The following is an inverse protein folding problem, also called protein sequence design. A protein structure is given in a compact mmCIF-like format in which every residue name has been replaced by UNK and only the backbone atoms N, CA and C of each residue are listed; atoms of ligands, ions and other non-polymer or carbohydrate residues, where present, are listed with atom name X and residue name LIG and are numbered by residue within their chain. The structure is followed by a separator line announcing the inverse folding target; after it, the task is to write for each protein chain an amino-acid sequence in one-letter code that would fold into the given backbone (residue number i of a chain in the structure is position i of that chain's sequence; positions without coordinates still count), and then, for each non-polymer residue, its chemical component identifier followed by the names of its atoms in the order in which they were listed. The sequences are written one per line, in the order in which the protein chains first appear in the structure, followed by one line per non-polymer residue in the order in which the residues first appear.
data_IF_493329084363
#
_entry.id   IF_493329084363
#
_cell.length_a   1.000
_cell.length_b   1.000
_cell.length_c   1.000
_cell.angle_alpha   90.00
_cell.angle_beta   90.00
_cell.angle_gamma   90.00
#
_symmetry.space_group_name_H-M   'P 1'
#
loop_
_entity.id
_entity.type
_entity.pdbx_description
1 polymer ?
#
# COMPACT_ATOMS: atom_id res chain seq x y z
N UNK A 1 -4.17 -8.77 8.18
CA UNK A 1 -3.97 -7.90 8.82
C UNK A 1 -2.96 -7.68 7.49
N UNK A 2 -2.49 -6.81 7.34
CA UNK A 2 -1.25 -6.93 5.97
C UNK A 2 -0.42 -6.04 6.02
N UNK A 3 1.17 -6.40 5.98
CA UNK A 3 2.37 -5.29 6.46
C UNK A 3 2.92 -4.62 5.15
N UNK A 4 3.23 -3.82 4.76
CA UNK A 4 3.58 -3.07 3.74
C UNK A 4 5.21 -2.35 3.79
N UNK A 5 6.56 -2.13 3.28
CA UNK A 5 6.99 -1.81 3.94
C UNK A 5 7.44 -0.72 2.26
N UNK A 6 6.89 0.90 2.41
CA UNK A 6 7.21 1.43 1.27
C UNK A 6 8.74 1.84 0.75
N UNK A 7 8.92 2.03 0.02
CA UNK A 7 10.53 2.39 -0.59
C UNK A 7 10.14 3.93 -1.44
N UNK A 8 11.62 4.67 -0.82
CA UNK A 8 11.27 6.36 -1.37
C UNK A 8 10.65 6.80 -1.09
N UNK A 9 9.83 7.23 0.41
CA UNK A 9 8.81 7.67 1.13
C UNK A 9 9.38 7.83 2.42
N UNK A 10 8.18 8.93 2.79
CA UNK A 10 8.95 9.24 4.44
C UNK A 10 8.16 8.19 5.53
N UNK A 11 7.16 7.51 5.01
CA UNK A 11 6.48 6.41 5.56
C UNK A 11 7.38 4.84 5.34
N UNK A 12 7.78 4.47 6.58
CA UNK A 12 8.84 2.87 6.61
C UNK A 12 7.93 1.87 7.52
N UNK A 13 6.67 2.14 6.96
CA UNK A 13 5.69 0.95 7.57
C UNK A 13 4.09 1.10 7.01
N UNK A 14 3.67 0.01 5.90
CA UNK A 14 2.06 0.39 6.13
C UNK A 14 1.60 -0.40 6.58
N UNK A 15 0.34 -0.59 7.56
CA UNK A 15 -0.61 -1.76 7.72
C UNK A 15 -1.79 -1.26 7.65
N UNK A 16 -2.45 -2.65 6.85
CA UNK A 16 -4.34 -2.53 7.05
C UNK A 16 -4.85 -4.00 7.02
N UNK A 17 -6.11 -3.98 7.07
CA UNK A 17 -6.85 -4.90 6.27
C UNK A 17 -7.52 -4.75 5.23
N UNK A 18 -8.06 -5.66 4.54
CA UNK A 18 -8.99 -5.36 3.55
C UNK A 18 -10.22 -6.57 3.64
N UNK A 19 -11.46 -6.16 4.19
CA UNK A 19 -12.91 -6.63 5.15
C UNK A 19 -14.03 -6.45 3.65
N UNK A 20 -14.49 -7.56 3.25
CA UNK A 20 -15.40 -7.18 1.94
C UNK A 20 -15.43 -6.27 1.15
N UNK A 21 -14.22 -6.51 0.49
CA UNK A 21 -13.58 -5.26 -0.96
C UNK A 21 -13.27 -3.60 0.00
N UNK A 22 -13.11 -3.84 0.63
CA UNK A 22 -13.42 -2.47 1.92
C UNK A 22 -11.97 -2.15 2.53
N UNK A 23 -11.31 -1.21 2.43
CA UNK A 23 -9.72 -0.99 3.06
C UNK A 23 -10.65 -0.72 4.74
N UNK A 24 -9.82 -1.39 5.65
CA UNK A 24 -10.30 -1.29 7.12
C UNK A 24 -8.74 -0.75 7.80
N UNK A 25 -8.36 -0.37 9.34
CA UNK A 25 -7.22 -0.33 9.81
C UNK A 25 -5.93 0.28 9.43
N UNK A 26 -6.29 1.04 8.59
CA UNK A 26 -4.85 1.42 7.96
C UNK A 26 -4.20 2.27 9.20
N UNK A 27 -2.57 1.75 9.29
CA UNK A 27 -1.65 2.92 9.95
C UNK A 27 -0.72 3.13 9.27
N UNK A 28 -0.10 4.17 9.04
CA UNK A 28 0.91 4.33 8.91
C UNK A 28 2.12 4.74 9.91
N UNK A 29 3.37 4.14 9.83
CA UNK A 29 4.36 4.17 11.02
C UNK A 29 5.34 5.63 10.51
N UNK A 30 6.00 6.19 10.89
CA UNK A 30 6.46 7.41 10.18
C UNK A 30 6.24 8.30 9.20
N UNK A 31 6.56 9.85 9.08
CA UNK A 31 6.08 10.41 7.98
C UNK A 31 4.71 11.72 8.49
N UNK A 32 4.45 12.13 7.87
CA UNK A 32 3.53 13.68 8.24
C UNK A 32 2.39 12.90 9.01
N UNK A 33 2.73 13.13 10.53
CA UNK A 33 1.56 12.52 11.27
C UNK A 33 0.27 13.01 10.92
N UNK A 34 -0.30 14.31 10.95
CA UNK A 34 -1.65 15.02 10.60
C UNK A 34 -2.08 14.32 9.39
N UNK A 35 -1.04 14.30 8.26
CA UNK A 35 -1.88 14.08 6.78
C UNK A 35 -2.32 12.59 7.01
N UNK A 36 -1.08 11.71 7.17
CA UNK A 36 -1.50 10.24 7.44
C UNK A 36 -2.88 9.98 8.19
N UNK A 37 -2.64 10.17 9.54
CA UNK A 37 -3.87 10.01 10.28
C UNK A 37 -5.17 10.48 9.57
N UNK A 38 -5.22 11.82 9.04
CA UNK A 38 -6.38 12.46 8.29
C UNK A 38 -6.50 11.26 6.86
N UNK A 39 -5.46 10.62 6.07
CA UNK A 39 -5.86 9.87 5.11
C UNK A 39 -6.57 8.53 5.49
N UNK A 40 -5.77 7.51 6.35
CA UNK A 40 -6.29 6.66 7.20
C UNK A 40 -7.82 6.90 7.54
N UNK A 41 -8.46 7.93 8.47
CA UNK A 41 -9.70 8.48 8.57
C UNK A 41 -10.50 7.95 6.85
N UNK A 42 -10.58 8.82 6.20
CA UNK A 42 -10.80 9.15 4.79
C UNK A 42 -10.79 8.06 4.10
N UNK A 43 -10.45 6.84 3.83
CA UNK A 43 -10.16 5.64 3.19
C UNK A 43 -10.92 4.54 4.47
N UNK A 44 -11.24 4.69 5.42
CA UNK A 44 -11.85 3.50 6.34
C UNK A 44 -12.98 3.48 5.49
N UNK A 45 -13.19 2.01 5.82
CA UNK A 45 -14.88 1.78 4.46
C UNK A 45 -14.69 2.10 3.45
N UNK A 46 -13.67 2.35 2.59
CA UNK A 46 -13.77 3.19 1.36
C UNK A 46 -13.28 1.47 0.35
N UNK A 47 -14.08 1.39 -0.57
CA UNK A 47 -13.77 0.15 -1.80
C UNK A 47 -12.20 0.20 -2.54
N UNK A 48 -11.53 -0.58 -2.06
CA UNK A 48 -10.38 -0.89 -2.41
C UNK A 48 -10.00 -0.60 -3.49
N UNK A 49 -10.99 -0.84 -4.19
CA UNK A 49 -10.48 -0.38 -6.37
C UNK A 49 -10.75 1.32 -6.48
N UNK A 50 -11.45 1.89 -5.67
CA UNK A 50 -11.65 3.35 -5.51
C UNK A 50 -10.37 3.82 -4.81
N UNK A 51 -9.37 3.62 -3.60
CA UNK A 51 -8.35 3.89 -3.15
C UNK A 51 -7.37 3.20 -4.06
N UNK A 52 -7.75 2.73 -4.62
CA UNK A 52 -6.27 2.62 -5.88
C UNK A 52 -6.02 3.25 -6.79
N UNK A 53 -7.41 3.49 -7.86
CA UNK A 53 -7.68 4.61 -8.82
C UNK A 53 -7.51 6.32 -8.42
N UNK A 54 -7.93 6.33 -6.75
CA UNK A 54 -7.93 7.45 -6.31
C UNK A 54 -6.18 8.30 -6.02
N UNK A 55 -5.38 7.36 -5.42
CA UNK A 55 -4.11 7.24 -4.87
C UNK A 55 -2.86 6.85 -5.94
N UNK A 56 -2.86 5.82 -7.16
CA UNK A 56 -1.84 5.91 -7.74
C UNK A 56 -1.34 6.85 -8.65
N UNK A 57 -0.15 6.97 -8.36
CA UNK A 57 0.57 7.36 -9.39
C UNK A 57 0.96 9.26 -8.66
N UNK A 58 0.00 8.87 -7.79
CA UNK A 58 0.44 10.67 -6.56
C UNK A 58 2.04 10.69 -6.09
N UNK A 59 3.07 11.70 -6.50
CA UNK A 59 4.09 11.63 -6.22
C UNK A 59 4.33 13.03 -4.92
N UNK A 60 5.42 12.59 -4.58
CA UNK A 60 6.06 14.17 -3.65
C UNK A 60 7.34 14.37 -4.00
N UNK A 61 6.72 15.09 -4.08
CA UNK A 61 8.36 16.22 -4.83
C UNK A 61 9.19 15.53 -6.25
N UNK A 62 10.53 15.64 -6.23
CA UNK A 62 11.11 15.04 -7.30
C UNK A 62 11.02 12.94 -7.32
N UNK A 63 10.79 12.58 -5.95
CA UNK A 63 11.15 10.97 -5.37
C UNK A 63 10.46 9.94 -5.99
N UNK A 64 9.28 10.71 -7.33
CA UNK A 64 8.62 9.30 -8.49
C UNK A 64 7.82 8.79 -7.69
N UNK A 65 7.11 8.67 -6.15
CA UNK A 65 6.50 8.42 -5.70
C UNK A 65 5.82 8.98 -4.81
N UNK A 66 4.98 8.85 -3.88
CA UNK A 66 4.24 9.47 -2.63
C UNK A 66 3.84 8.02 -1.62
N UNK A 67 3.61 8.43 -0.09
CA UNK A 67 2.87 7.55 0.41
C UNK A 67 1.54 6.95 0.36
N UNK A 68 0.73 8.00 -0.53
CA UNK A 68 -0.46 7.38 -1.21
C UNK A 68 -0.11 6.68 -2.04
N UNK A 69 0.61 6.92 -2.88
CA UNK A 69 1.07 6.21 -4.26
C UNK A 69 1.12 4.80 -3.56
N UNK A 70 2.31 4.56 -2.50
CA UNK A 70 2.68 3.75 -2.03
C UNK A 70 1.49 2.72 -1.52
N UNK A 71 0.70 3.10 -1.02
CA UNK A 71 -0.17 2.57 -0.64
C UNK A 71 -1.08 1.54 -1.42
N UNK A 72 -1.25 2.67 -2.86
CA UNK A 72 -1.76 1.94 -3.92
C UNK A 72 -1.43 0.61 -4.42
N UNK A 73 -0.08 0.71 -4.47
CA UNK A 73 0.64 -0.45 -4.45
C UNK A 73 0.57 -1.84 -3.48
N UNK A 74 0.39 -0.92 -2.46
CA UNK A 74 0.14 -2.21 -1.42
C UNK A 74 -0.97 -2.96 -1.30
N UNK A 75 -1.93 -2.25 -1.71
CA UNK A 75 -3.20 -2.61 -2.26
C UNK A 75 -3.30 -3.32 -3.09
N UNK A 76 -2.75 -3.29 -4.25
CA UNK A 76 -2.66 -4.16 -5.21
C UNK A 76 -2.05 -5.46 -5.43
N UNK A 77 -0.53 -5.47 -4.47
CA UNK A 77 -0.08 -7.00 -3.94
C UNK A 77 -1.07 -7.56 -3.02
N UNK A 78 -1.58 -6.62 -2.27
CA UNK A 78 -2.42 -7.71 -1.30
C UNK A 78 -3.44 -8.24 -1.71
N UNK A 79 -4.24 -7.49 -3.37
CA UNK A 79 -5.54 -8.76 -3.38
C UNK A 79 -5.21 -9.74 -4.35
N UNK A 80 -3.57 -9.37 -5.43
CA UNK A 80 -2.46 -10.80 -5.70
C UNK A 80 -2.36 -11.69 -4.95
N UNK A 81 -1.73 -11.63 -3.42
CA UNK A 81 -1.71 -12.06 -2.57
C UNK A 81 -2.90 -12.77 -2.34
N UNK A 82 -4.23 -12.56 -2.39
CA UNK A 82 -5.30 -13.20 -2.20
C UNK A 82 -5.73 -14.26 -2.94
N UNK A 83 -4.78 -13.99 -4.66
CA UNK A 83 -5.40 -15.20 -5.12
C UNK A 83 -4.45 -16.70 -4.70
N UNK A 84 -4.16 -16.73 -3.99
CA UNK A 84 -2.88 -18.36 -3.76
C UNK A 84 -4.16 -19.65 -3.64
N UNK A 85 -3.74 -20.50 -4.73
CA UNK A 85 -4.22 -21.51 -4.76
C UNK A 85 -3.62 -22.40 -3.38
N UNK A 86 -4.43 -23.39 -3.13
CA UNK A 86 -4.23 -24.57 -2.14
C UNK A 86 -2.89 -24.48 -1.79
N UNK A 87 -2.03 -23.87 -0.79
CA UNK A 87 -0.66 -24.50 -0.62
C UNK A 87 0.02 -23.11 -0.27
N UNK A 88 0.47 -22.39 0.52
CA UNK A 88 1.72 -21.61 0.69
C UNK A 88 1.97 -21.87 2.09
N UNK A 89 2.68 -21.61 3.24
CA UNK A 89 2.90 -21.36 4.14
C UNK A 89 2.75 -20.51 4.91
N UNK A 90 1.66 -20.50 6.09
CA UNK A 90 1.37 -19.53 6.81
C UNK A 90 3.03 -19.27 8.14
N UNK A 91 3.43 -18.12 8.13
CA UNK A 91 4.11 -17.90 9.41
C UNK A 91 3.34 -17.65 10.66
N UNK A 92 3.91 -18.01 11.87
CA UNK A 92 3.02 -17.98 12.56
C UNK A 92 1.78 -17.20 13.88
N UNK A 93 2.22 -15.57 13.28
CA UNK A 93 1.23 -14.65 13.74
C UNK A 93 0.37 -14.70 13.62
N UNK A 94 -0.15 -14.75 12.17
CA UNK A 94 -1.31 -14.03 11.66
C UNK A 94 -1.40 -12.89 10.92
N UNK A 95 -0.10 -12.29 10.52
CA UNK A 95 0.36 -11.60 9.65
C UNK A 95 0.77 -11.52 8.40
N UNK A 96 0.31 -10.97 7.49
CA UNK A 96 0.48 -11.54 6.14
C UNK A 96 1.70 -9.90 5.42
N UNK A 97 3.33 -10.19 5.65
CA UNK A 97 4.17 -9.45 5.08
C UNK A 97 4.11 -9.57 3.27
N UNK A 98 3.23 -8.08 2.58
CA UNK A 98 3.27 -8.50 1.21
C UNK A 98 4.61 -7.55 1.00
N UNK A 99 5.39 -8.61 -0.03
CA UNK A 99 6.54 -7.83 -0.40
C UNK A 99 6.33 -6.78 -1.64
N UNK A 100 7.64 -5.27 -1.63
CA UNK A 100 7.09 -4.61 -2.43
C UNK A 100 7.19 -4.74 -3.40
N UNK A 101 6.07 -4.81 -4.16
CA UNK A 101 6.56 -4.72 -5.86
C UNK A 101 7.41 -3.81 -6.23
N UNK A 102 8.39 -3.88 -6.28
CA UNK A 102 9.28 -3.48 -7.13
C UNK A 102 9.49 -2.57 -8.15
N UNK A 103 8.85 -1.56 -8.46
CA UNK A 103 8.44 -0.13 -9.62
C UNK A 103 9.80 -0.43 -9.90
N UNK A 104 10.28 -1.09 -11.15
CA UNK A 104 11.10 -0.96 -12.32
C UNK A 104 10.80 0.24 -12.52
N UNK A 105 12.18 1.07 -12.76
CA UNK A 105 12.12 2.40 -13.56
C UNK A 105 12.35 1.88 -14.70
N UNK A 106 11.26 1.85 -15.51
CA UNK A 106 11.22 2.12 -17.11
C UNK A 106 11.89 3.45 -17.79
N UNK A 107 13.48 3.25 -17.65
CA UNK A 107 14.17 4.60 -17.91
C UNK A 107 13.53 5.47 -19.21
N UNK A 108 13.19 6.52 -18.99
CA UNK A 108 12.56 7.44 -19.75
C UNK A 108 14.02 8.02 -20.71
N UNK A 109 14.34 6.82 -21.61
CA UNK A 109 14.94 7.34 -22.78
C UNK A 109 14.25 8.12 -23.80
N UNK A 110 15.01 9.27 -24.40
CA UNK A 110 14.06 9.48 -25.45
C UNK A 110 13.36 10.47 -25.72
N UNK A 111 12.91 12.21 -25.24
CA UNK A 111 13.28 13.00 -25.99
C UNK A 111 13.67 14.81 -25.53
#
# INVERSE_FOLDING_TARGET
MFEFFPTATCAKKIMFSIEDNKLRNLHFFRGCDGNLKTLSKLLDGTDVDEVVEKLRGIQCGTRGTSCSDQLALAIIAAMESRREPIGGAACESGHKVVDGVHGGQKGIADL
#
